data_IF_025661911749
#
_entry.id   IF_025661911749
#
_cell.length_a   1.000
_cell.length_b   1.000
_cell.length_c   1.000
_cell.angle_alpha   90.00
_cell.angle_beta   90.00
_cell.angle_gamma   90.00
#
_symmetry.space_group_name_H-M   'P 1'
#
loop_
_entity.id
_entity.type
_entity.pdbx_description
1 polymer ?
#
# COMPACT_ATOMS: atom_id res chain seq x y z
N UNK A 1 1.87 6.01 10.99
CA UNK A 1 1.27 7.03 12.19
C UNK A 1 -0.42 7.32 12.05
N UNK A 2 -0.89 7.65 11.03
CA UNK A 2 -2.31 7.70 11.21
C UNK A 2 -3.25 6.41 11.75
N UNK A 3 -2.80 5.41 10.82
CA UNK A 3 -3.49 3.85 10.88
C UNK A 3 -2.87 3.62 12.01
N UNK A 4 -1.74 3.14 12.41
CA UNK A 4 -0.65 2.71 13.84
C UNK A 4 -1.33 3.87 15.10
N UNK A 5 -0.85 5.01 14.97
CA UNK A 5 -0.52 5.71 16.44
C UNK A 5 -1.92 6.83 17.05
N UNK A 6 -2.37 7.05 15.46
CA UNK A 6 -3.91 7.59 15.73
C UNK A 6 -5.15 6.70 15.58
N UNK A 7 -4.89 5.48 15.02
CA UNK A 7 -6.18 4.56 14.94
C UNK A 7 -7.12 5.15 14.27
N UNK A 8 -6.82 5.45 12.62
CA UNK A 8 -7.48 6.38 11.55
C UNK A 8 -7.75 5.13 10.95
N UNK A 9 -9.27 4.79 10.65
CA UNK A 9 -10.15 3.96 10.45
C UNK A 9 -11.01 3.93 9.34
N UNK A 10 -10.65 5.15 8.72
CA UNK A 10 -11.73 5.98 7.65
C UNK A 10 -11.01 5.81 6.28
N UNK A 11 -11.35 5.88 5.51
CA UNK A 11 -10.65 6.48 4.07
C UNK A 11 -9.49 6.89 3.86
N UNK A 12 -8.81 6.72 3.43
CA UNK A 12 -6.86 7.13 3.45
C UNK A 12 -6.97 7.54 1.60
N UNK A 13 -7.31 8.65 1.28
CA UNK A 13 -6.98 8.53 -0.17
C UNK A 13 -5.85 9.53 -0.77
N UNK A 14 -4.96 8.80 -2.03
CA UNK A 14 -4.09 9.60 -2.36
C UNK A 14 -5.02 9.88 -3.39
N UNK A 15 -4.06 11.46 -4.00
CA UNK A 15 -5.31 12.51 -4.80
C UNK A 15 -3.34 12.69 -5.56
N UNK A 16 -3.65 13.19 -7.28
CA UNK A 16 -3.16 13.80 -7.70
C UNK A 16 -2.38 13.54 -8.81
N UNK A 17 -0.76 13.76 -8.99
CA UNK A 17 -0.15 12.81 -10.01
C UNK A 17 0.59 11.63 -9.16
N UNK A 18 -0.15 10.65 -8.87
CA UNK A 18 0.14 9.45 -8.52
C UNK A 18 0.60 8.67 -9.87
N UNK A 19 2.09 7.58 -9.88
CA UNK A 19 2.24 7.12 -10.92
C UNK A 19 1.87 5.21 -10.57
N UNK A 20 1.67 4.67 -10.89
CA UNK A 20 1.43 3.36 -11.16
C UNK A 20 1.98 2.52 -10.13
N UNK A 21 3.63 3.03 -10.31
CA UNK A 21 4.65 2.26 -9.30
C UNK A 21 4.53 2.59 -7.62
N UNK A 22 3.92 3.70 -7.36
CA UNK A 22 3.75 4.71 -6.62
C UNK A 22 2.52 3.41 -5.68
N UNK A 23 1.42 2.88 -6.05
CA UNK A 23 0.57 2.20 -5.66
C UNK A 23 0.40 1.12 -4.41
N UNK A 24 1.50 0.43 -4.81
CA UNK A 24 2.02 -0.65 -4.11
C UNK A 24 2.54 -0.15 -2.51
N UNK A 25 3.73 0.47 -2.40
CA UNK A 25 4.25 1.50 -1.70
C UNK A 25 3.37 2.32 -0.72
N UNK A 26 2.51 2.52 -1.61
CA UNK A 26 1.44 3.55 -1.12
C UNK A 26 -0.10 2.89 -0.01
N UNK A 27 -0.47 1.60 -0.75
CA UNK A 27 -1.53 0.98 -0.11
C UNK A 27 -0.50 0.43 1.19
N UNK A 28 1.05 -0.30 1.57
CA UNK A 28 1.53 -0.54 2.25
C UNK A 28 1.62 0.38 3.69
N UNK A 29 1.51 1.58 3.19
CA UNK A 29 1.45 2.41 4.33
C UNK A 29 0.04 3.07 4.80
N UNK A 30 -0.72 2.32 4.23
CA UNK A 30 -2.21 2.48 4.62
C UNK A 30 -3.21 3.18 4.01
N UNK A 31 -2.81 3.36 2.83
CA UNK A 31 -3.44 4.17 1.90
C UNK A 31 -4.97 3.26 1.22
N UNK A 32 -6.01 3.28 1.07
CA UNK A 32 -6.96 2.36 0.73
C UNK A 32 -7.78 3.00 -0.47
N UNK A 33 -7.76 4.18 -0.98
CA UNK A 33 -8.48 4.61 -1.94
C UNK A 33 -7.23 5.59 -2.89
N UNK A 34 -7.34 5.99 -3.97
CA UNK A 34 -6.60 6.20 -5.12
C UNK A 34 -7.72 7.36 -6.19
N UNK A 35 -7.04 8.48 -6.50
CA UNK A 35 -7.96 9.01 -7.40
C UNK A 35 -6.65 10.06 -8.45
N UNK A 36 -6.94 8.95 -9.25
CA UNK A 36 -5.79 9.75 -10.77
C UNK A 36 -6.23 11.23 -11.51
N UNK A 37 -5.68 12.37 -11.27
CA UNK A 37 -5.58 13.05 -12.63
C UNK A 37 -5.83 12.79 -14.23
N UNK A 38 -5.08 11.90 -14.87
CA UNK A 38 -5.37 11.07 -16.17
C UNK A 38 -5.56 9.57 -15.91
N UNK A 39 -6.79 9.24 -15.95
CA UNK A 39 -6.87 8.05 -15.54
C UNK A 39 -6.31 6.77 -16.73
N UNK A 40 -5.52 6.97 -17.52
CA UNK A 40 -4.98 6.23 -18.66
C UNK A 40 -4.23 4.73 -17.88
N UNK A 41 -5.25 3.98 -18.32
CA UNK A 41 -5.00 2.45 -17.65
C UNK A 41 -5.35 1.83 -16.37
N UNK A 42 -6.42 2.19 -15.99
CA UNK A 42 -7.16 1.59 -14.64
C UNK A 42 -6.54 0.30 -14.08
N UNK A 43 -6.88 -0.40 -15.46
CA UNK A 43 -6.59 -2.26 -15.48
C UNK A 43 -5.35 -2.05 -14.79
N UNK A 44 -3.98 -1.54 -15.48
CA UNK A 44 -3.10 -1.75 -15.37
C UNK A 44 -2.85 -0.90 -13.98
N UNK A 45 -3.20 0.12 -13.56
CA UNK A 45 -3.08 0.56 -12.37
C UNK A 45 -3.34 -0.59 -11.03
N UNK A 46 -4.56 -0.95 -11.50
CA UNK A 46 -4.89 -2.21 -10.19
C UNK A 46 -4.19 -3.08 -10.46
N UNK A 47 -3.96 -3.87 -11.18
CA UNK A 47 -2.78 -4.95 -11.36
C UNK A 47 -1.10 -4.42 -10.69
N UNK A 48 -1.24 -3.19 -10.57
CA UNK A 48 0.43 -2.61 -9.89
C UNK A 48 -0.10 -2.93 -8.01
N UNK A 49 -1.24 -2.92 -7.87
CA UNK A 49 -1.49 -3.01 -6.53
C UNK A 49 -0.78 -4.67 -6.04
N UNK A 50 -0.95 -5.24 -6.83
CA UNK A 50 0.13 -6.92 -7.09
C UNK A 50 0.92 -7.38 -7.62
N UNK A 51 1.77 -6.19 -7.77
CA UNK A 51 3.00 -6.49 -8.43
C UNK A 51 4.61 -6.97 -7.37
N UNK A 52 4.02 -6.62 -5.93
CA UNK A 52 4.98 -7.94 -4.91
C UNK A 52 4.07 -8.68 -4.51
N UNK A 53 4.53 -9.92 -4.48
CA UNK A 53 4.01 -10.64 -3.43
C UNK A 53 4.79 -11.05 -1.95
N UNK A 54 5.73 -10.59 -1.91
CA UNK A 54 6.60 -10.32 -0.74
C UNK A 54 6.82 -9.26 -0.24
N UNK A 55 7.09 -8.48 0.87
CA UNK A 55 7.98 -7.62 1.14
C UNK A 55 8.90 -7.86 2.04
N UNK A 56 9.88 -7.32 1.98
CA UNK A 56 11.05 -7.68 3.17
C UNK A 56 10.41 -6.57 4.43
N UNK A 57 10.36 -5.35 4.46
CA UNK A 57 10.21 -4.64 5.69
C UNK A 57 8.77 -4.61 5.95
N UNK A 58 8.72 -4.02 7.65
CA UNK A 58 7.30 -3.83 8.19
C UNK A 58 6.85 -2.58 7.41
N UNK A 59 5.38 -2.97 7.14
CA UNK A 59 4.41 -1.68 7.18
C UNK A 59 3.30 -1.82 7.69
N UNK A 60 2.38 -1.02 7.60
CA UNK A 60 0.93 -0.75 8.33
C UNK A 60 0.48 -1.96 8.16
N UNK A 61 0.49 -2.65 6.53
CA UNK A 61 -0.42 -4.11 6.58
C UNK A 61 -0.11 -4.94 6.62
N UNK A 62 1.43 -5.42 7.13
CA UNK A 62 2.20 -6.05 7.54
C UNK A 62 3.34 -5.80 8.34
N UNK A 63 3.04 -6.14 9.74
CA UNK A 63 3.50 -5.29 10.91
C UNK A 63 4.95 -6.04 11.04
N UNK A 64 4.88 -7.54 10.63
CA UNK A 64 6.11 -8.50 11.13
C UNK A 64 7.19 -8.20 9.51
N UNK A 65 8.17 -7.96 10.01
CA UNK A 65 8.90 -7.80 8.77
C UNK A 65 9.20 -9.10 8.28
N UNK A 66 9.45 -9.60 7.10
CA UNK A 66 9.91 -10.99 6.72
C UNK A 66 11.27 -11.72 7.10
N UNK A 67 12.36 -10.84 7.40
CA UNK A 67 13.22 -11.70 8.10
C UNK A 67 13.39 -12.02 9.72
N UNK A 68 12.17 -11.44 10.17
CA UNK A 68 11.21 -11.75 11.42
C UNK A 68 10.53 -13.15 11.84
N UNK A 69 10.35 -13.08 10.18
CA UNK A 69 8.79 -13.99 10.07
C UNK A 69 9.89 -15.51 9.95
N UNK A 70 11.14 -15.97 10.22
CA UNK A 70 11.94 -17.20 10.14
C UNK A 70 11.45 -18.20 11.42
N UNK A 71 10.87 -19.09 11.55
CA UNK A 71 10.31 -19.72 12.72
C UNK A 71 9.25 -19.35 13.35
N UNK A 72 8.07 -18.65 12.33
CA UNK A 72 6.96 -18.87 13.27
C UNK A 72 6.22 -20.36 12.44
N UNK A 73 5.54 -21.09 13.27
CA UNK A 73 5.11 -22.19 12.92
C UNK A 73 4.22 -22.17 11.46
#
# INVERSE_FOLDING_TARGET
LLRERYGFSRELRAFGAIMRDQLHPLQRCGFNAFSFQNPSNLDEATESLHDFSVSYQAAVIASTPLFRRRGQP
#
